data_IF_598700984090
#
_entry.id   IF_598700984090
#
_cell.length_a   1.000
_cell.length_b   1.000
_cell.length_c   1.000
_cell.angle_alpha   90.00
_cell.angle_beta   90.00
_cell.angle_gamma   90.00
#
_symmetry.space_group_name_H-M   'P 1'
#
loop_
_entity.id
_entity.type
_entity.pdbx_description
1 polymer ?
#
# COMPACT_ATOMS: atom_id res chain seq x y z
N UNK A 1 -21.31 -16.98 -9.03
CA UNK A 1 -20.54 -17.27 -8.02
C UNK A 1 -18.92 -16.17 -8.43
N UNK A 2 -18.34 -17.35 -9.03
CA UNK A 2 -16.57 -17.37 -9.37
C UNK A 2 -16.63 -15.92 -10.34
N UNK A 3 -17.46 -15.27 -11.12
CA UNK A 3 -17.46 -14.11 -12.00
C UNK A 3 -17.41 -13.03 -11.56
N UNK A 4 -17.82 -13.08 -9.78
CA UNK A 4 -17.88 -11.86 -9.65
C UNK A 4 -16.59 -11.32 -8.41
N UNK A 5 -16.43 -12.52 -8.02
CA UNK A 5 -15.50 -12.59 -7.11
C UNK A 5 -13.78 -12.08 -7.77
N UNK A 6 -13.67 -13.00 -9.25
CA UNK A 6 -12.72 -12.73 -10.22
C UNK A 6 -13.16 -10.76 -10.65
N UNK A 7 -14.03 -10.23 -10.83
CA UNK A 7 -13.88 -8.63 -10.84
C UNK A 7 -13.98 -7.99 -9.78
N UNK A 8 -14.40 -8.99 -8.21
CA UNK A 8 -14.25 -7.95 -7.33
C UNK A 8 -13.25 -8.04 -6.68
N UNK A 9 -11.60 -9.16 -7.02
CA UNK A 9 -10.49 -9.07 -6.97
C UNK A 9 -9.62 -8.23 -8.07
N UNK A 10 -10.00 -8.20 -8.92
CA UNK A 10 -9.67 -7.31 -9.58
C UNK A 10 -10.04 -5.89 -9.76
N UNK A 11 -10.98 -5.03 -9.16
CA UNK A 11 -11.65 -3.68 -8.43
C UNK A 11 -10.36 -3.63 -7.17
N UNK A 12 -10.50 -4.91 -6.26
CA UNK A 12 -9.70 -4.55 -5.27
C UNK A 12 -8.06 -4.01 -5.36
N UNK A 13 -7.58 -4.80 -6.33
CA UNK A 13 -5.83 -4.79 -6.80
C UNK A 13 -5.93 -3.76 -7.14
N UNK A 14 -6.55 -3.19 -7.95
CA UNK A 14 -6.44 -2.09 -8.85
C UNK A 14 -6.68 -0.85 -7.75
N UNK A 15 -7.65 -0.98 -7.09
CA UNK A 15 -7.85 0.44 -5.93
C UNK A 15 -6.55 0.58 -5.42
N UNK A 16 -6.09 -0.82 -4.71
CA UNK A 16 -4.48 -0.51 -3.79
C UNK A 16 -3.87 -0.20 -4.38
N UNK A 17 -3.70 -0.75 -5.56
CA UNK A 17 -2.48 0.37 -6.48
C UNK A 17 -1.87 1.60 -6.37
N UNK A 18 -3.97 1.92 -6.90
CA UNK A 18 -3.95 3.58 -7.23
C UNK A 18 -3.46 4.19 -5.57
N UNK A 19 -4.38 3.50 -4.47
CA UNK A 19 -3.75 4.39 -3.41
C UNK A 19 -2.55 4.68 -3.24
N UNK A 20 -1.74 3.49 -3.37
CA UNK A 20 -0.70 3.70 -3.19
C UNK A 20 0.33 4.80 -4.11
N UNK A 21 0.20 4.63 -5.45
CA UNK A 21 0.47 5.37 -6.77
C UNK A 21 0.46 6.93 -6.13
N UNK A 22 -1.04 7.08 -5.71
CA UNK A 22 -1.75 8.61 -5.37
C UNK A 22 -0.64 8.97 -3.97
N UNK A 23 -0.66 8.19 -2.93
CA UNK A 23 0.44 8.64 -1.76
C UNK A 23 1.68 8.95 -2.45
N UNK A 24 1.88 8.06 -2.87
CA UNK A 24 3.55 8.61 -3.95
C UNK A 24 3.72 9.69 -4.53
N UNK A 25 2.57 9.94 -5.76
CA UNK A 25 2.47 11.06 -6.28
C UNK A 25 2.30 12.46 -5.64
N UNK A 26 1.68 12.22 -4.31
CA UNK A 26 1.23 13.43 -3.79
C UNK A 26 3.04 13.81 -2.68
N UNK A 27 3.54 12.84 -2.42
CA UNK A 27 4.79 12.88 -1.97
C UNK A 27 6.01 13.64 -2.88
N UNK A 28 5.57 13.09 -3.87
CA UNK A 28 6.73 14.05 -5.27
C UNK A 28 6.15 14.69 -6.04
N UNK A 29 5.12 15.78 -5.38
CA UNK A 29 4.89 16.94 -6.14
C UNK A 29 3.92 16.81 -7.49
N UNK A 30 3.50 15.33 -8.01
CA UNK A 30 2.93 15.22 -9.01
C UNK A 30 1.58 15.58 -8.99
N UNK A 31 1.05 16.32 -7.91
CA UNK A 31 -0.75 16.28 -8.41
C UNK A 31 -0.64 17.86 -7.91
N UNK A 32 0.35 18.86 -8.37
CA UNK A 32 0.73 19.68 -8.21
C UNK A 32 0.21 21.01 -7.25
N UNK A 33 -0.60 21.67 -7.07
CA UNK A 33 -1.00 21.73 -5.61
C UNK A 33 -1.63 21.30 -4.32
N UNK A 34 -2.32 20.18 -4.64
CA UNK A 34 -2.88 18.68 -4.21
C UNK A 34 -1.64 17.84 -3.12
N UNK A 35 -0.62 18.62 -3.97
CA UNK A 35 0.77 17.65 -3.32
C UNK A 35 0.98 17.96 -1.73
N UNK A 36 1.44 16.66 -0.87
CA UNK A 36 1.84 17.05 0.45
C UNK A 36 3.64 17.60 0.02
N UNK A 37 3.79 17.17 -0.85
CA UNK A 37 5.62 17.41 -1.16
C UNK A 37 6.31 16.51 0.01
N UNK A 38 7.45 16.52 -0.59
CA UNK A 38 8.49 15.36 0.55
C UNK A 38 8.74 16.12 1.60
N UNK A 39 8.87 17.44 1.69
CA UNK A 39 9.68 17.77 3.39
C UNK A 39 8.40 17.59 3.98
N UNK A 40 7.28 17.87 3.63
CA UNK A 40 5.94 17.81 4.73
C UNK A 40 5.72 16.30 5.22
N UNK A 41 5.85 15.87 3.65
CA UNK A 41 5.78 13.61 4.30
C UNK A 41 7.24 13.39 5.52
N UNK A 42 8.21 13.92 5.26
CA UNK A 42 9.05 13.71 6.54
C UNK A 42 8.40 14.35 8.08
N UNK A 43 8.31 15.14 7.48
CA UNK A 43 7.75 16.41 9.23
C UNK A 43 6.98 15.38 9.40
N UNK A 44 6.08 15.01 8.80
CA UNK A 44 4.79 14.02 9.00
C UNK A 44 5.45 12.44 9.82
N UNK A 45 6.13 12.28 9.15
CA UNK A 45 6.75 10.86 9.33
C UNK A 45 7.71 10.81 10.78
N UNK A 46 8.07 12.37 11.01
CA UNK A 46 9.00 12.23 12.50
C UNK A 46 7.65 12.14 14.04
N UNK A 47 6.52 12.99 13.04
CA UNK A 47 5.85 12.84 14.25
C UNK A 47 4.66 11.36 14.31
N UNK A 48 4.74 10.52 13.47
CA UNK A 48 4.21 9.40 13.06
C UNK A 48 5.04 8.45 14.11
N UNK A 49 6.62 8.65 13.84
CA UNK A 49 7.81 7.67 14.44
C UNK A 49 8.27 8.53 15.61
N UNK A 50 7.52 8.85 16.66
CA UNK A 50 7.70 9.68 18.08
C UNK A 50 8.82 8.93 18.49
N UNK A 51 8.88 7.01 18.34
CA UNK A 51 9.76 6.52 19.38
C UNK A 51 10.75 5.95 18.38
N UNK A 52 10.98 6.62 17.40
CA UNK A 52 12.24 6.14 16.11
C UNK A 52 13.38 7.45 16.35
N UNK A 53 14.47 7.07 16.31
CA UNK A 53 15.33 8.73 16.35
C UNK A 53 15.54 9.44 14.94
N UNK A 54 15.48 10.41 15.11
CA UNK A 54 15.23 11.15 14.35
C UNK A 54 16.03 10.98 12.83
N UNK A 55 17.79 10.73 12.83
CA UNK A 55 18.19 10.62 12.20
C UNK A 55 18.01 9.28 11.35
N UNK A 56 17.26 8.23 11.69
CA UNK A 56 16.38 7.14 10.92
C UNK A 56 15.34 7.66 10.04
N UNK A 57 14.15 8.90 10.16
CA UNK A 57 13.14 9.18 10.04
C UNK A 57 13.28 9.30 8.29
N UNK A 58 14.67 10.06 7.64
CA UNK A 58 15.05 9.87 5.80
C UNK A 58 15.02 8.85 5.75
N UNK A 59 15.64 7.67 6.07
CA UNK A 59 15.54 5.86 5.61
C UNK A 59 14.18 5.83 5.76
N UNK A 60 13.11 6.00 6.43
CA UNK A 60 11.95 5.02 7.21
C UNK A 60 11.08 5.56 5.55
N UNK A 61 11.32 6.91 5.37
CA UNK A 61 10.25 8.00 4.44
C UNK A 61 10.66 7.01 2.94
N UNK A 62 12.08 7.01 2.78
CA UNK A 62 12.53 5.87 1.28
C UNK A 62 12.32 5.07 1.09
N UNK A 63 12.37 4.00 2.24
CA UNK A 63 12.13 2.45 2.19
C UNK A 63 10.69 2.65 1.94
N UNK A 64 9.85 2.72 2.81
CA UNK A 64 8.27 3.28 2.55
C UNK A 64 7.99 3.54 1.23
N UNK A 65 8.69 4.88 0.97
CA UNK A 65 7.83 5.34 -0.55
C UNK A 65 8.55 3.94 -1.79
N UNK A 66 9.39 3.53 -1.74
CA UNK A 66 10.11 2.62 -3.13
C UNK A 66 9.41 1.29 -2.39
N UNK A 67 8.89 0.66 -1.18
CA UNK A 67 7.89 -0.53 -1.22
C UNK A 67 6.64 -0.21 -1.70
N UNK A 68 5.76 0.92 -1.31
CA UNK A 68 4.35 1.59 -1.99
C UNK A 68 4.50 1.17 -3.25
N UNK A 69 5.84 2.11 -3.55
CA UNK A 69 5.97 2.22 -5.60
C UNK A 69 6.05 0.48 -6.01
N UNK A 70 6.70 -0.21 -5.32
CA UNK A 70 7.03 -1.56 -5.79
C UNK A 70 5.19 -2.31 -5.49
N UNK A 71 5.26 -2.77 -4.71
CA UNK A 71 4.12 -3.05 -4.63
C UNK A 71 2.82 -2.13 -5.20
N UNK A 72 2.87 -1.39 -5.63
CA UNK A 72 1.73 -0.97 -6.85
C UNK A 72 1.69 -0.90 -7.58
N UNK A 73 3.14 -1.19 -8.38
CA UNK A 73 3.20 -1.87 -9.38
C UNK A 73 3.10 -2.86 -10.28
N UNK A 74 3.57 -3.87 -8.91
CA UNK A 74 3.27 -5.28 -8.78
C UNK A 74 1.54 -5.76 -8.59
N UNK A 75 1.03 -4.74 -8.16
CA UNK A 75 -1.06 -4.99 -8.37
C UNK A 75 -1.32 -4.42 -9.21
N UNK A 76 -0.79 -3.52 -9.56
CA UNK A 76 -1.51 -3.10 -11.07
C UNK A 76 -1.40 -4.06 -12.12
N UNK A 77 0.00 -4.59 -12.57
CA UNK A 77 0.33 -5.20 -13.43
C UNK A 77 -0.06 -6.74 -13.13
N UNK A 78 -0.85 -7.76 -12.03
CA UNK A 78 -0.35 -8.43 -11.50
C UNK A 78 0.36 -9.60 -11.35
N UNK A 79 1.94 -8.96 -11.21
CA UNK A 79 2.46 -10.24 -11.00
C UNK A 79 2.99 -10.19 -9.53
N UNK A 80 3.33 -10.98 -8.95
CA UNK A 80 3.75 -12.28 -7.72
C UNK A 80 2.36 -11.32 -6.85
N UNK A 81 1.23 -11.12 -7.15
CA UNK A 81 -0.01 -10.60 -6.56
C UNK A 81 -0.16 -11.10 -5.10
N UNK A 82 0.48 -12.15 -4.84
CA UNK A 82 -0.11 -12.42 -3.52
C UNK A 82 1.12 -12.21 -2.53
N UNK A 83 2.34 -11.91 -3.05
CA UNK A 83 3.52 -11.62 -2.59
C UNK A 83 3.29 -9.60 -2.16
N UNK A 84 2.66 -8.94 -3.37
CA UNK A 84 2.75 -7.72 -3.39
C UNK A 84 1.22 -7.21 -2.20
N UNK A 85 0.32 -8.20 -2.09
CA UNK A 85 -0.91 -8.09 -1.39
C UNK A 85 -0.32 -7.99 0.29
N UNK A 86 0.42 -8.94 0.27
CA UNK A 86 0.73 -9.47 2.04
C UNK A 86 2.11 -8.51 1.81
N UNK A 87 3.33 -7.81 1.59
CA UNK A 87 3.94 -6.62 1.18
C UNK A 87 3.03 -5.76 1.86
N UNK A 88 1.77 -5.43 0.81
CA UNK A 88 1.30 -4.08 1.19
C UNK A 88 0.26 -3.79 2.52
N UNK A 89 0.01 -4.95 2.93
CA UNK A 89 -0.87 -5.27 4.08
C UNK A 89 -0.14 -5.21 5.05
N UNK A 90 1.53 -5.85 5.63
CA UNK A 90 1.84 -5.90 6.35
C UNK A 90 2.40 -4.15 6.49
N UNK A 91 3.16 -3.52 5.45
CA UNK A 91 3.61 -1.88 5.34
C UNK A 91 2.54 -1.32 6.06
N UNK A 92 1.03 -1.73 5.27
CA UNK A 92 -0.05 -0.04 6.07
C UNK A 92 -0.26 -0.67 7.57
N UNK A 93 -0.56 -2.09 8.34
CA UNK A 93 -0.63 -2.19 9.07
C UNK A 93 0.50 -1.82 9.87
N UNK A 94 1.90 -1.82 9.79
CA UNK A 94 3.20 -1.27 10.48
C UNK A 94 2.87 0.39 10.88
N UNK A 95 1.93 1.02 9.64
CA UNK A 95 1.99 2.64 9.46
C UNK A 95 0.82 2.61 10.74
N UNK A 96 -0.53 2.30 10.42
CA UNK A 96 -1.50 1.85 11.48
C UNK A 96 -1.11 2.03 12.79
N UNK A 97 -0.04 0.69 13.20
CA UNK A 97 0.31 1.19 14.46
C UNK A 97 1.31 1.99 14.71
N UNK A 98 2.30 2.82 14.43
CA UNK A 98 3.29 4.36 14.24
C UNK A 98 2.16 5.00 14.63
N UNK A 99 1.13 5.18 13.93
CA UNK A 99 0.24 6.14 13.91
C UNK A 99 -0.55 6.37 15.24
N UNK A 100 -1.71 4.76 15.40
CA UNK A 100 -1.77 4.41 17.00
C UNK A 100 -1.00 4.89 18.08
N UNK A 101 0.39 4.72 18.37
CA UNK A 101 1.48 4.75 18.91
C UNK A 101 1.76 6.10 19.57
N UNK A 102 1.60 6.79 18.06
CA UNK A 102 1.85 8.49 18.04
C UNK A 102 0.80 9.17 18.34
N UNK A 103 0.07 9.05 17.94
CA UNK A 103 -1.20 10.28 18.15
C UNK A 103 -2.69 9.43 18.81
N UNK A 104 -2.82 7.89 19.08
CA UNK A 104 -3.89 7.58 19.55
C UNK A 104 -4.33 6.76 18.23
N UNK A 105 -5.56 6.15 18.96
CA UNK A 105 -6.21 5.12 18.08
C UNK A 105 -7.04 5.61 17.18
N UNK A 106 -7.61 6.62 17.12
CA UNK A 106 -8.06 7.50 16.19
C UNK A 106 -7.87 7.86 15.01
N UNK A 107 -6.24 8.42 15.16
CA UNK A 107 -5.75 8.48 14.24
C UNK A 107 -5.99 7.21 12.71
N UNK A 108 -5.15 6.36 12.94
CA UNK A 108 -5.58 5.41 12.15
C UNK A 108 -6.72 4.80 11.26
N UNK A 109 -7.87 5.41 12.31
CA UNK A 109 -9.27 4.81 11.91
C UNK A 109 -10.10 5.37 10.85
N UNK A 110 -9.39 7.26 11.98
CA UNK A 110 -10.10 8.32 10.10
C UNK A 110 -9.05 8.25 9.13
N UNK A 111 -7.72 7.88 8.99
CA UNK A 111 -7.60 7.60 7.53
C UNK A 111 -7.45 6.68 6.88
N UNK A 112 -8.37 5.53 7.52
CA UNK A 112 -8.61 4.17 7.08
C UNK A 112 -7.60 2.99 6.86
N UNK A 113 -6.41 3.14 7.55
CA UNK A 113 -5.61 2.68 7.25
C UNK A 113 -5.47 1.27 7.71
N UNK A 114 -6.32 0.87 8.83
CA UNK A 114 -6.60 -0.48 8.90
C UNK A 114 -7.26 -1.13 7.59
N UNK A 115 -8.38 -0.52 7.12
CA UNK A 115 -9.21 -1.15 6.16
C UNK A 115 -9.02 -1.02 4.99
N UNK A 116 -7.34 -0.45 4.59
CA UNK A 116 -6.55 -0.59 3.62
C UNK A 116 -5.72 -1.80 4.08
N UNK A 117 -5.03 -2.05 5.37
CA UNK A 117 -4.34 -2.98 5.52
C UNK A 117 -5.08 -4.53 5.51
N UNK A 118 -6.40 -4.42 6.14
CA UNK A 118 -7.11 -5.60 5.63
C UNK A 118 -8.13 -5.66 3.99
N UNK A 119 -7.88 -5.26 3.53
CA UNK A 119 -7.95 -5.11 1.95
C UNK A 119 -7.09 -5.97 1.29
N UNK A 120 -5.69 -5.14 1.44
CA UNK A 120 -4.62 -5.89 0.90
C UNK A 120 -4.46 -7.34 1.25
N UNK A 121 -4.98 -7.51 2.94
CA UNK A 121 -4.58 -8.87 3.18
C UNK A 121 -5.91 -10.01 2.59
N UNK A 122 -7.23 -9.61 2.77
CA UNK A 122 -7.88 -10.17 1.86
C UNK A 122 -7.84 -10.25 0.27
N UNK A 123 -7.26 -9.62 -0.36
CA UNK A 123 -6.16 -9.83 -1.97
C UNK A 123 -5.86 -10.88 -1.78
N UNK A 124 -4.40 -10.92 -0.46
CA UNK A 124 -3.25 -12.03 -0.35
C UNK A 124 -3.81 -13.19 -0.40
N UNK A 125 -5.46 -13.79 -0.01
CA UNK A 125 -5.84 -14.95 0.42
C UNK A 125 -6.55 -14.96 -0.99
N UNK A 126 -6.92 -14.31 -1.84
CA UNK A 126 -8.41 -14.93 -2.77
C UNK A 126 -7.25 -16.18 -3.45
N UNK A 127 -7.54 -17.11 -4.09
CA UNK A 127 -7.65 -18.09 -4.45
C UNK A 127 -6.81 -18.38 -5.95
N UNK A 128 -6.79 -16.93 -6.65
CA UNK A 128 -6.84 -16.66 -8.08
C UNK A 128 -6.91 -15.47 -8.08
N UNK A 129 -5.84 -15.16 -9.28
CA UNK A 129 -5.82 -13.51 -9.76
C UNK A 129 -6.01 -13.42 -11.47
N UNK A 130 -7.72 -13.38 -11.93
CA UNK A 130 -7.49 -13.12 -13.35
C UNK A 130 -7.24 -12.14 -13.80
N UNK A 131 -7.07 -11.60 -14.95
CA UNK A 131 -6.50 -10.60 -16.17
C UNK A 131 -5.38 -9.53 -15.34
N UNK A 132 -4.45 -11.24 -14.95
CA UNK A 132 -3.12 -10.91 -14.54
C UNK A 132 -1.38 -11.18 -14.99
N UNK A 133 -0.76 -10.71 -14.76
CA UNK A 133 0.54 -11.57 -15.19
C UNK A 133 0.27 -13.09 -14.49
N UNK A 134 0.38 -13.15 -13.27
CA UNK A 134 0.21 -14.55 -12.78
C UNK A 134 -0.34 -15.22 -13.24
N UNK A 135 -1.93 -15.09 -14.14
CA UNK A 135 -2.45 -15.63 -14.71
C UNK A 135 -1.68 -16.36 -16.08
N UNK A 136 -0.79 -15.90 -16.59
CA UNK A 136 -0.73 -15.98 -17.82
C UNK A 136 0.72 -16.58 -17.73
N UNK A 137 1.40 -17.02 -16.18
CA UNK A 137 2.24 -18.13 -16.04
C UNK A 137 1.78 -18.99 -16.04
N UNK A 138 0.59 -19.05 -14.92
CA UNK A 138 -0.12 -20.45 -14.66
C UNK A 138 -0.84 -21.22 -16.32
N UNK A 139 -0.65 -20.94 -16.60
CA UNK A 139 -1.28 -21.16 -17.84
C UNK A 139 -0.35 -21.42 -19.03
N UNK A 140 0.92 -21.39 -19.10
CA UNK A 140 1.96 -21.82 -19.51
C UNK A 140 2.95 -23.14 -18.95
N UNK A 141 2.27 -23.82 -17.49
CA UNK A 141 3.33 -24.32 -16.95
C UNK A 141 2.03 -25.58 -17.02
N UNK A 142 1.13 -25.61 -17.49
CA UNK A 142 -0.10 -27.23 -17.76
C UNK A 142 -0.18 -27.09 -19.73
#
# INVERSE_FOLDING_TARGET
MKKHQDTATLLLRTALAIGFLSAVSSRLGLWGEYSSGWQNFIAYAEKVNSFAPKNSIPLVVILSTLLETLFALMLLIGYKTRLAATGAAILTLLFALAMAYSFGVKEPLDYSVLVFSAAAFLLATMPQYRWSIDEIFLKNKN
#
